data_IF_815167170249
#
_entry.id   IF_815167170249
#
_cell.length_a   1.000
_cell.length_b   1.000
_cell.length_c   1.000
_cell.angle_alpha   90.00
_cell.angle_beta   90.00
_cell.angle_gamma   90.00
#
_symmetry.space_group_name_H-M   'P 1'
#
loop_
_entity.id
_entity.type
_entity.pdbx_description
1 polymer ?
#
# COMPACT_ATOMS: atom_id res chain seq x y z
N UNK A 1 -2.27 -16.32 5.83
CA UNK A 1 -2.78 -17.59 5.12
C UNK A 1 -1.43 -18.61 4.56
N UNK A 2 -1.98 -19.86 4.03
CA UNK A 2 -1.13 -20.71 4.07
C UNK A 2 -0.35 -20.61 2.46
N UNK A 3 0.36 -20.89 1.82
CA UNK A 3 0.85 -21.48 0.80
C UNK A 3 -0.23 -21.92 -0.25
N UNK A 4 -0.53 -20.91 -1.00
CA UNK A 4 -1.43 -21.73 -2.15
C UNK A 4 -0.63 -21.70 -3.58
N UNK A 5 -1.22 -23.37 -3.77
CA UNK A 5 -0.41 -23.93 -5.04
C UNK A 5 -1.45 -23.68 -5.99
N UNK A 6 -1.29 -23.16 -7.04
CA UNK A 6 -2.18 -22.83 -8.42
C UNK A 6 -2.37 -24.42 -9.03
N UNK A 7 -2.91 -25.15 -9.69
CA UNK A 7 -2.83 -26.05 -10.33
C UNK A 7 -2.29 -25.86 -12.02
N UNK A 8 -1.93 -26.61 -12.25
CA UNK A 8 -1.46 -25.79 -13.98
C UNK A 8 -0.85 -24.70 -13.99
N UNK A 9 -0.04 -24.22 -12.85
CA UNK A 9 0.64 -22.91 -12.96
C UNK A 9 1.91 -22.77 -14.43
N UNK A 10 1.48 -22.08 -15.55
CA UNK A 10 2.49 -21.63 -16.00
C UNK A 10 2.91 -20.29 -15.91
N UNK A 11 3.98 -19.93 -16.34
CA UNK A 11 4.20 -18.64 -15.88
C UNK A 11 4.58 -17.94 -17.11
N UNK A 12 4.85 -18.57 -18.13
CA UNK A 12 4.73 -17.96 -19.47
C UNK A 12 5.95 -17.02 -19.92
N UNK A 13 6.68 -16.34 -18.89
CA UNK A 13 7.90 -15.99 -19.18
C UNK A 13 8.91 -16.59 -18.46
N UNK A 14 10.40 -17.13 -18.57
CA UNK A 14 11.41 -17.08 -18.08
C UNK A 14 12.07 -16.18 -17.03
N UNK A 15 12.96 -16.83 -16.31
CA UNK A 15 13.06 -15.47 -15.06
C UNK A 15 13.73 -14.42 -15.59
N UNK A 16 14.89 -14.15 -16.48
CA UNK A 16 15.15 -13.36 -17.64
C UNK A 16 14.47 -12.23 -18.25
N UNK A 17 13.38 -13.10 -18.91
CA UNK A 17 12.28 -12.05 -19.58
C UNK A 17 11.64 -11.46 -18.38
N UNK A 18 10.50 -12.32 -17.28
CA UNK A 18 10.24 -11.78 -16.08
C UNK A 18 11.50 -10.34 -15.39
N UNK A 19 12.25 -10.59 -15.74
CA UNK A 19 13.49 -9.24 -14.99
C UNK A 19 13.26 -7.94 -16.11
N UNK A 20 13.45 -8.51 -17.16
CA UNK A 20 12.90 -7.65 -18.41
C UNK A 20 11.83 -6.70 -17.89
N UNK A 21 10.40 -7.91 -17.93
CA UNK A 21 9.32 -7.04 -17.86
C UNK A 21 8.99 -6.18 -15.97
N UNK A 22 9.84 -6.87 -15.29
CA UNK A 22 9.61 -5.75 -13.90
C UNK A 22 10.26 -4.43 -14.28
N UNK A 23 11.55 -4.58 -15.43
CA UNK A 23 12.07 -3.10 -15.81
C UNK A 23 10.70 -2.31 -15.92
N UNK A 24 10.44 -3.09 -17.04
CA UNK A 24 9.99 -1.76 -17.99
C UNK A 24 8.38 -1.28 -17.60
N UNK A 25 7.30 -2.69 -16.49
CA UNK A 25 6.70 -2.14 -15.72
C UNK A 25 6.92 -0.93 -15.10
N UNK A 26 8.03 -1.12 -13.77
CA UNK A 26 8.56 -0.04 -12.90
C UNK A 26 9.02 1.44 -13.61
N UNK A 27 9.60 1.46 -14.67
CA UNK A 27 10.19 2.70 -15.27
C UNK A 27 8.98 3.34 -15.76
N UNK A 28 7.95 2.19 -16.69
CA UNK A 28 6.98 3.02 -17.71
C UNK A 28 5.78 3.98 -16.21
N UNK A 29 5.28 3.05 -15.26
CA UNK A 29 4.13 3.12 -14.54
C UNK A 29 5.13 4.19 -13.69
N UNK A 30 6.37 4.58 -13.15
CA UNK A 30 6.46 5.74 -12.10
C UNK A 30 6.63 6.88 -13.16
N UNK A 31 7.04 6.82 -14.54
CA UNK A 31 6.93 8.12 -15.24
C UNK A 31 4.70 8.48 -15.31
N UNK A 32 4.12 7.58 -15.83
CA UNK A 32 3.35 8.16 -16.19
C UNK A 32 1.89 8.35 -15.01
N UNK A 33 2.58 7.18 -13.86
CA UNK A 33 2.20 8.39 -12.60
C UNK A 33 2.66 9.60 -11.59
N UNK A 34 4.00 9.99 -11.98
CA UNK A 34 4.27 11.07 -11.88
C UNK A 34 3.43 12.09 -12.56
N UNK A 35 3.45 11.99 -14.20
CA UNK A 35 3.06 12.87 -14.60
C UNK A 35 1.22 13.10 -14.50
N UNK A 36 0.79 11.89 -14.59
CA UNK A 36 -0.76 12.21 -14.43
C UNK A 36 -1.11 12.69 -13.21
N UNK A 37 -0.56 12.16 -12.09
CA UNK A 37 -1.33 12.77 -10.59
C UNK A 37 -0.12 13.91 -9.83
N UNK A 38 0.44 14.58 -10.88
CA UNK A 38 0.96 16.25 -10.57
C UNK A 38 1.72 15.28 -9.53
N UNK A 39 3.07 14.90 -9.67
CA UNK A 39 3.96 14.25 -8.21
C UNK A 39 5.50 14.45 -9.17
N UNK A 40 6.07 15.22 -8.48
CA UNK A 40 7.70 14.54 -8.68
C UNK A 40 8.22 13.67 -7.75
N UNK A 41 9.21 13.17 -8.30
CA UNK A 41 10.15 12.12 -7.47
C UNK A 41 11.36 12.46 -6.74
N UNK A 42 11.02 11.78 -5.90
CA UNK A 42 12.21 12.90 -4.60
C UNK A 42 12.96 11.34 -3.59
N UNK A 43 13.93 11.78 -3.28
CA UNK A 43 14.77 10.70 -2.10
C UNK A 43 14.51 10.56 -1.19
N UNK A 44 14.51 9.80 -0.68
CA UNK A 44 13.39 9.25 0.92
C UNK A 44 14.35 8.28 1.61
N UNK A 45 14.34 8.64 3.01
CA UNK A 45 15.20 8.06 3.99
C UNK A 45 14.81 6.13 3.98
N UNK A 46 15.78 5.49 4.29
CA UNK A 46 15.22 3.94 4.38
C UNK A 46 14.96 3.70 6.13
N UNK A 47 15.75 4.66 6.75
CA UNK A 47 15.42 4.86 8.20
C UNK A 47 15.35 5.74 8.55
N UNK A 48 14.71 5.97 10.23
CA UNK A 48 14.49 7.40 10.38
C UNK A 48 14.87 7.00 12.21
N UNK A 49 15.03 8.04 12.98
CA UNK A 49 15.53 8.17 14.46
C UNK A 49 14.15 7.97 15.08
N UNK A 50 13.76 7.21 15.87
CA UNK A 50 12.36 6.49 17.03
C UNK A 50 12.12 7.90 17.20
N UNK A 51 12.50 8.58 18.10
CA UNK A 51 12.06 10.03 18.60
C UNK A 51 11.69 10.80 17.89
N UNK A 52 11.49 11.01 16.36
CA UNK A 52 10.83 11.75 15.93
C UNK A 52 9.40 11.58 15.62
N UNK A 53 9.51 10.76 15.64
CA UNK A 53 7.67 9.82 15.34
C UNK A 53 7.21 9.70 13.87
N UNK A 54 8.10 9.80 13.14
CA UNK A 54 7.96 9.56 11.75
C UNK A 54 7.43 7.91 11.16
N UNK A 55 8.11 7.48 12.23
CA UNK A 55 8.04 5.59 11.53
C UNK A 55 6.52 5.54 11.61
N UNK A 56 6.43 4.52 10.83
CA UNK A 56 4.51 3.62 11.15
C UNK A 56 4.90 2.58 12.00
N UNK A 57 4.21 2.27 12.95
CA UNK A 57 3.90 1.42 14.01
C UNK A 57 2.29 0.45 13.36
N UNK A 58 2.30 0.12 12.13
CA UNK A 58 1.11 0.22 11.54
C UNK A 58 0.11 -0.27 12.24
N UNK A 59 0.02 -2.03 12.95
CA UNK A 59 -1.25 -2.13 13.44
C UNK A 59 -1.36 -1.97 15.56
N UNK A 60 0.63 -1.76 15.36
CA UNK A 60 0.77 -1.23 16.97
C UNK A 60 1.55 -2.62 17.52
N UNK A 61 1.61 -3.93 16.98
CA UNK A 61 2.45 -5.00 17.54
C UNK A 61 3.83 -5.17 16.45
N UNK A 62 3.51 -4.94 15.56
CA UNK A 62 4.57 -5.16 15.56
C UNK A 62 5.74 -4.12 15.17
N UNK A 63 7.07 -5.07 15.09
CA UNK A 63 8.81 -4.66 15.78
C UNK A 63 9.90 -4.10 14.49
N UNK A 64 10.03 -2.82 14.54
CA UNK A 64 10.61 -2.53 13.50
C UNK A 64 12.23 -2.99 13.76
N UNK A 65 13.11 -3.05 12.74
CA UNK A 65 14.46 -3.09 12.52
C UNK A 65 15.01 -2.05 13.07
N UNK A 66 15.73 -2.26 14.40
CA UNK A 66 16.06 -1.32 15.10
C UNK A 66 17.90 -1.75 14.98
N UNK A 67 18.34 -0.22 14.95
CA UNK A 67 20.07 -0.56 15.18
C UNK A 67 20.91 0.83 15.75
N UNK A 68 22.14 1.38 15.77
CA UNK A 68 22.70 2.56 16.52
C UNK A 68 23.73 2.97 15.08
N UNK A 69 23.83 4.37 15.43
CA UNK A 69 24.67 4.70 14.11
C UNK A 69 25.57 5.44 15.06
N UNK A 70 26.99 4.94 14.84
CA UNK A 70 28.19 5.61 16.52
C UNK A 70 28.56 7.43 15.68
N UNK A 71 27.57 7.52 14.41
CA UNK A 71 27.51 8.98 14.28
C UNK A 71 26.55 10.12 15.32
N UNK A 72 25.45 8.83 15.23
CA UNK A 72 24.41 9.93 16.33
C UNK A 72 24.39 9.10 17.52
N UNK A 73 24.70 9.26 18.45
CA UNK A 73 25.24 8.84 19.77
C UNK A 73 23.52 9.15 20.97
N UNK A 74 23.13 7.82 21.28
CA UNK A 74 21.77 8.09 22.15
C UNK A 74 20.98 7.96 21.45
N UNK A 75 20.33 7.44 20.34
CA UNK A 75 19.71 7.55 19.17
C UNK A 75 19.26 6.27 18.59
N UNK A 76 17.77 5.73 18.77
CA UNK A 76 17.45 4.19 18.40
C UNK A 76 16.89 4.79 16.93
N UNK A 77 17.83 4.10 16.00
CA UNK A 77 17.43 3.88 14.60
C UNK A 77 16.57 2.82 14.25
N UNK A 78 15.40 3.36 13.05
CA UNK A 78 14.33 2.36 12.83
C UNK A 78 14.21 2.16 11.25
N UNK A 79 14.33 1.32 10.90
CA UNK A 79 14.17 0.97 9.29
C UNK A 79 12.12 0.97 9.01
N UNK A 80 12.26 2.08 8.03
CA UNK A 80 10.75 2.18 7.87
C UNK A 80 9.93 1.05 7.71
N UNK A 81 8.70 1.09 8.31
CA UNK A 81 7.65 0.30 7.73
C UNK A 81 6.79 1.08 7.28
N UNK A 82 6.39 2.50 7.13
CA UNK A 82 6.01 3.06 5.72
C UNK A 82 6.52 4.84 6.22
N UNK A 83 6.53 4.94 5.22
CA UNK A 83 6.52 6.70 5.00
C UNK A 83 6.02 7.48 4.96
N UNK A 84 4.79 7.17 4.88
CA UNK A 84 3.20 8.35 5.35
C UNK A 84 2.66 9.78 6.23
N UNK A 85 3.74 9.55 7.19
CA UNK A 85 4.41 10.65 8.06
C UNK A 85 5.32 11.66 7.85
N UNK A 86 6.38 10.60 7.07
CA UNK A 86 7.47 11.09 6.33
C UNK A 86 7.27 12.06 5.14
N UNK A 87 6.23 12.14 4.18
CA UNK A 87 6.03 12.31 3.08
C UNK A 87 5.26 13.33 3.13
N UNK A 88 4.11 13.59 4.43
CA UNK A 88 3.75 14.76 4.59
C UNK A 88 4.65 16.25 5.26
N UNK A 89 5.63 15.73 6.21
CA UNK A 89 6.59 16.58 6.72
C UNK A 89 7.77 17.06 5.21
N UNK A 90 7.80 16.61 4.58
CA UNK A 90 8.39 16.37 3.41
C UNK A 90 8.08 17.54 2.54
N UNK A 91 6.88 17.42 2.28
CA UNK A 91 6.26 18.52 1.62
C UNK A 91 5.61 19.81 2.54
N UNK A 92 5.90 20.01 3.48
CA UNK A 92 6.08 21.05 3.94
C UNK A 92 7.54 21.47 4.21
N UNK A 93 8.39 20.55 4.03
CA UNK A 93 9.80 21.24 4.29
C UNK A 93 10.47 21.94 3.07
N UNK A 94 10.03 21.31 1.87
CA UNK A 94 10.46 21.09 0.51
C UNK A 94 9.12 22.47 -0.21
N UNK A 95 8.40 22.89 0.65
CA UNK A 95 7.20 23.87 -0.20
C UNK A 95 6.46 23.27 -1.08
N UNK A 96 6.17 22.64 -1.33
CA UNK A 96 4.88 22.02 -2.05
C UNK A 96 3.89 22.52 -2.20
N UNK A 97 2.85 23.02 -2.87
CA UNK A 97 1.48 24.08 -2.68
C UNK A 97 0.59 23.30 -3.64
N UNK A 98 -0.71 23.44 -3.39
CA UNK A 98 -1.79 22.57 -3.20
C UNK A 98 -1.95 22.59 -4.97
N UNK A 99 -2.23 21.16 -5.15
CA UNK A 99 -1.76 19.92 -6.30
C UNK A 99 -1.07 19.82 -6.76
N UNK A 100 0.21 20.28 -5.95
CA UNK A 100 1.45 19.08 -6.16
C UNK A 100 1.54 18.27 -4.92
N UNK A 101 2.50 17.74 -5.49
CA UNK A 101 2.79 16.29 -4.60
C UNK A 101 4.18 15.75 -5.16
N UNK A 102 4.70 14.70 -4.45
CA UNK A 102 5.96 13.67 -4.50
C UNK A 102 5.33 12.54 -4.57
N UNK A 103 6.55 12.02 -4.91
CA UNK A 103 6.74 10.18 -4.77
C UNK A 103 7.96 9.95 -4.51
N UNK A 104 8.25 8.56 -3.93
CA UNK A 104 9.29 7.68 -3.80
C UNK A 104 9.62 6.38 -4.06
N UNK A 105 10.79 5.55 -4.32
CA UNK A 105 11.06 3.99 -4.44
C UNK A 105 10.86 4.07 -2.60
N UNK A 106 9.86 3.65 -1.94
CA UNK A 106 9.96 3.16 -0.39
C UNK A 106 10.24 1.35 -0.43
N UNK A 107 11.43 1.51 0.24
CA UNK A 107 11.88 0.14 1.19
C UNK A 107 11.75 -0.07 2.25
N UNK A 108 10.67 -0.99 2.56
CA UNK A 108 10.09 -1.50 3.93
C UNK A 108 11.21 -2.43 4.24
N UNK A 109 11.36 -3.01 5.59
CA UNK A 109 11.55 -4.37 6.18
C UNK A 109 10.37 -4.38 7.32
N UNK A 110 9.35 -5.62 6.87
CA UNK A 110 8.25 -6.12 8.35
C UNK A 110 8.75 -7.43 8.52
N UNK A 111 10.13 -7.92 9.87
CA UNK A 111 10.56 -8.46 10.04
C UNK A 111 9.20 -9.11 10.88
N UNK A 112 8.14 -9.53 11.45
CA UNK A 112 7.13 -10.26 11.91
C UNK A 112 6.49 -10.65 10.82
N UNK A 113 6.34 -10.26 9.75
CA UNK A 113 5.43 -10.52 8.53
C UNK A 113 5.20 -12.26 8.44
N UNK A 114 3.94 -12.68 7.96
CA UNK A 114 3.31 -13.96 7.85
C UNK A 114 4.01 -14.06 6.46
N UNK A 115 5.06 -14.53 5.74
CA UNK A 115 5.23 -15.02 4.52
C UNK A 115 4.19 -16.36 3.57
N UNK A 116 3.96 -16.03 2.89
CA UNK A 116 2.91 -16.52 1.75
C UNK A 116 3.19 -16.08 0.59
N UNK A 117 2.05 -16.30 -0.40
CA UNK A 117 2.53 -15.78 -1.81
C UNK A 117 2.23 -14.54 -2.34
N UNK A 118 1.63 -13.67 -1.19
CA UNK A 118 1.17 -12.35 -1.27
C UNK A 118 2.00 -11.56 -0.29
N UNK A 119 2.60 -11.89 0.55
CA UNK A 119 3.73 -10.96 1.48
C UNK A 119 5.19 -11.91 1.62
N UNK A 120 5.66 -10.40 1.79
CA UNK A 120 7.31 -10.91 1.67
C UNK A 120 7.69 -9.79 2.94
N UNK A 121 8.99 -10.42 3.10
CA UNK A 121 9.16 -9.32 4.81
C UNK A 121 9.91 -8.15 4.10
N UNK A 122 10.24 -8.19 3.10
CA UNK A 122 10.79 -6.82 1.65
C UNK A 122 9.47 -6.29 1.87
N UNK A 123 9.01 -5.05 1.70
CA UNK A 123 8.17 -4.20 0.80
C UNK A 123 8.66 -3.17 -0.23
N UNK A 124 7.99 -3.11 -1.08
CA UNK A 124 8.58 -2.26 -2.69
C UNK A 124 7.29 -1.89 -2.43
N UNK A 125 7.58 -0.12 -2.79
CA UNK A 125 6.08 0.87 -3.20
C UNK A 125 6.10 1.96 -3.69
N UNK A 126 5.24 2.52 -4.69
CA UNK A 126 5.74 3.49 -5.08
C UNK A 126 4.89 4.42 -4.07
N UNK A 127 5.50 5.52 -2.89
CA UNK A 127 5.12 5.96 -2.21
C UNK A 127 4.68 7.58 -2.48
N UNK A 128 3.40 7.45 -2.23
CA UNK A 128 3.38 9.15 -3.06
C UNK A 128 2.55 9.87 -1.50
N UNK A 129 2.40 11.09 -2.15
CA UNK A 129 1.76 12.55 -1.33
C UNK A 129 2.04 13.64 -2.19
N UNK A 130 0.08 13.99 -2.12
CA UNK A 130 -0.23 15.73 -3.04
C UNK A 130 -0.71 16.50 -1.67
N UNK A 131 -0.56 17.89 -1.85
CA UNK A 131 -0.93 18.66 -0.96
C UNK A 131 -2.41 19.15 -1.92
N UNK A 132 -3.31 19.33 -0.94
CA UNK A 132 -4.74 19.52 -1.09
C UNK A 132 -5.46 20.59 -0.48
N UNK A 133 -6.54 21.07 -0.58
CA UNK A 133 -7.15 22.34 -0.26
C UNK A 133 -7.69 21.78 1.46
N UNK A 134 -8.05 22.76 2.02
CA UNK A 134 -8.93 21.86 3.34
C UNK A 134 -10.44 21.09 2.85
N UNK A 135 -11.35 22.55 1.58
CA UNK A 135 -12.19 22.08 0.57
C UNK A 135 -12.49 20.60 0.20
N UNK A 136 -10.92 20.37 -0.08
CA UNK A 136 -11.20 19.01 -0.40
C UNK A 136 -10.59 17.93 -0.20
N UNK A 137 -11.05 17.73 1.45
CA UNK A 137 -10.71 16.68 2.16
C UNK A 137 -12.75 16.16 2.13
N UNK A 138 -12.65 15.65 1.03
CA UNK A 138 -14.10 14.73 1.03
C UNK A 138 -13.63 13.51 0.30
N UNK A 139 -14.93 12.67 0.47
CA UNK A 139 -15.23 11.55 -0.50
C UNK A 139 -14.96 11.24 -2.09
N UNK A 140 -15.40 12.27 -2.66
CA UNK A 140 -15.58 12.74 -4.10
C UNK A 140 -13.69 13.40 -4.40
N UNK A 141 -12.89 13.63 -3.72
CA UNK A 141 -11.53 14.06 -3.98
C UNK A 141 -10.80 12.92 -3.32
N UNK A 142 -11.18 11.56 -2.80
CA UNK A 142 -10.93 10.42 -2.45
C UNK A 142 -11.18 9.76 -3.43
N UNK A 143 -12.55 9.57 -3.89
CA UNK A 143 -13.01 8.48 -5.19
C UNK A 143 -12.28 9.07 -6.59
N UNK A 144 -12.43 10.44 -6.56
CA UNK A 144 -11.46 11.04 -8.15
C UNK A 144 -10.18 10.55 -8.13
N UNK A 145 -9.48 10.34 -6.92
CA UNK A 145 -8.34 10.03 -7.09
C UNK A 145 -7.83 8.53 -6.89
N UNK A 146 -8.66 8.12 -6.87
CA UNK A 146 -8.71 6.54 -6.55
C UNK A 146 -8.82 6.22 -8.35
N UNK A 147 -9.92 6.94 -9.10
CA UNK A 147 -10.23 6.65 -10.50
C UNK A 147 -9.32 6.79 -11.28
N UNK A 148 -8.37 7.77 -11.11
CA UNK A 148 -6.94 8.24 -11.80
C UNK A 148 -5.95 7.39 -11.48
N UNK A 149 -5.38 6.62 -10.20
CA UNK A 149 -4.70 5.52 -10.29
C UNK A 149 -5.37 4.70 -11.00
N UNK A 150 -6.32 3.95 -10.70
CA UNK A 150 -7.08 2.64 -12.01
C UNK A 150 -6.71 3.02 -13.37
N UNK A 151 -7.10 4.49 -13.77
CA UNK A 151 -6.73 4.27 -15.46
C UNK A 151 -5.66 4.34 -15.94
N UNK A 152 -4.65 4.71 -14.66
CA UNK A 152 -2.91 4.37 -14.90
C UNK A 152 -2.95 3.39 -14.86
N UNK A 153 -3.33 1.95 -13.81
CA UNK A 153 -3.37 0.77 -13.75
C UNK A 153 -3.48 -0.21 -15.44
N UNK A 154 -4.91 0.66 -16.20
CA UNK A 154 -5.21 -0.16 -17.21
C UNK A 154 -4.47 0.23 -18.03
N UNK A 155 -4.11 1.80 -18.44
CA UNK A 155 -2.99 1.99 -19.05
C UNK A 155 -1.63 1.29 -19.14
N UNK A 156 -1.48 0.94 -18.36
CA UNK A 156 -0.23 -0.09 -18.04
C UNK A 156 -0.63 -1.86 -18.29
N UNK A 157 -1.65 -1.81 -18.49
CA UNK A 157 -2.07 -3.36 -18.76
C UNK A 157 -2.09 -3.44 -20.45
N UNK A 158 -2.43 -2.35 -21.01
CA UNK A 158 -2.12 -2.18 -22.52
C UNK A 158 -0.54 -2.42 -22.61
N UNK A 159 0.22 -1.48 -22.19
CA UNK A 159 1.07 -1.30 -22.49
C UNK A 159 1.98 -2.30 -21.68
N UNK A 160 1.95 -3.32 -21.45
CA UNK A 160 2.30 -4.25 -20.86
C UNK A 160 2.20 -5.48 -21.75
N UNK A 161 0.51 -5.94 -22.13
CA UNK A 161 0.20 -6.43 -23.54
C UNK A 161 0.56 -6.60 -24.85
N UNK A 162 0.97 -5.38 -25.29
CA UNK A 162 1.43 -5.26 -26.18
C UNK A 162 3.14 -5.57 -26.35
N UNK A 163 3.77 -5.42 -25.01
CA UNK A 163 5.53 -5.75 -25.21
C UNK A 163 5.17 -7.16 -24.88
N UNK A 164 4.35 -8.06 -24.10
CA UNK A 164 3.95 -9.25 -23.43
C UNK A 164 2.87 -9.63 -23.71
N UNK A 165 2.37 -10.09 -24.43
CA UNK A 165 0.99 -10.40 -24.93
C UNK A 165 0.72 -11.95 -23.66
N UNK A 166 1.70 -12.71 -23.87
CA UNK A 166 1.38 -13.84 -23.60
C UNK A 166 1.15 -13.96 -21.91
N UNK A 167 1.80 -13.41 -21.29
CA UNK A 167 2.28 -12.79 -19.91
C UNK A 167 0.44 -12.20 -19.17
N UNK A 168 -0.34 -11.77 -20.01
CA UNK A 168 -1.30 -10.58 -19.27
C UNK A 168 -2.64 -11.61 -19.26
N UNK A 169 -3.09 -10.85 -18.68
CA UNK A 169 -4.73 -11.31 -18.30
C UNK A 169 -5.68 -10.08 -18.52
N UNK A 170 -7.00 -9.66 -19.11
CA UNK A 170 -7.70 -8.65 -18.79
C UNK A 170 -8.35 -8.11 -17.50
N UNK A 171 -7.79 -6.85 -17.12
CA UNK A 171 -8.40 -6.03 -15.71
C UNK A 171 -9.70 -5.59 -16.04
N UNK A 172 -10.36 -5.43 -15.16
CA UNK A 172 -11.80 -4.95 -15.31
C UNK A 172 -11.85 -3.66 -15.80
N UNK A 173 -13.07 -3.56 -16.26
CA UNK A 173 -12.94 -1.93 -17.11
C UNK A 173 -13.31 -0.72 -16.46
N UNK A 174 -13.81 -1.03 -14.91
CA UNK A 174 -14.40 0.20 -13.90
C UNK A 174 -14.11 -0.76 -12.48
N UNK A 175 -13.61 0.28 -11.98
CA UNK A 175 -13.76 0.02 -10.17
C UNK A 175 -15.06 0.35 -9.47
N UNK A 176 -15.22 -0.64 -8.27
CA UNK A 176 -16.63 -0.43 -7.81
C UNK A 176 -15.69 0.41 -6.16
N UNK A 177 -16.87 1.16 -5.54
CA UNK A 177 -16.45 1.23 -4.40
C UNK A 177 -17.44 1.18 -3.66
N UNK A 178 -16.81 0.81 -2.41
CA UNK A 178 -18.23 -0.07 -1.51
C UNK A 178 -17.28 0.95 0.21
N UNK A 179 -18.15 1.15 1.54
CA UNK A 179 -17.76 1.09 2.71
C UNK A 179 -17.54 -0.50 3.27
N UNK A 180 -16.57 -0.40 4.62
CA UNK A 180 -16.60 -1.66 5.04
C UNK A 180 -17.58 -2.03 5.31
N UNK A 181 -18.53 -1.03 6.58
CA UNK A 181 -19.77 -1.31 7.00
C UNK A 181 -20.92 -1.64 5.48
N UNK A 182 -21.22 -1.23 4.67
CA UNK A 182 -21.22 -1.77 3.57
C UNK A 182 -21.58 -3.63 3.32
N UNK A 183 -20.29 -3.70 3.37
CA UNK A 183 -19.22 -4.74 3.14
C UNK A 183 -19.81 -6.03 4.31
N UNK A 184 -19.78 -5.19 5.34
CA UNK A 184 -20.58 -6.08 6.58
C UNK A 184 -21.89 -6.45 6.27
N UNK A 185 -22.47 -5.40 6.12
CA UNK A 185 -24.54 -5.82 6.17
C UNK A 185 -24.23 -6.83 4.65
N UNK A 186 -23.38 -6.91 4.07
CA UNK A 186 -23.91 -7.63 2.68
C UNK A 186 -23.38 -9.15 3.12
N UNK A 187 -22.91 -9.34 4.13
CA UNK A 187 -21.72 -10.87 4.26
C UNK A 187 -21.68 -10.91 5.52
N UNK A 188 -22.47 -10.62 6.82
CA UNK A 188 -22.44 -10.21 8.40
C UNK A 188 -21.99 -11.62 8.87
N UNK A 189 -21.83 -12.96 8.26
CA UNK A 189 -21.76 -14.43 8.77
C UNK A 189 -20.17 -14.54 8.00
N UNK A 190 -19.52 -13.62 7.44
CA UNK A 190 -18.10 -13.74 6.81
C UNK A 190 -17.24 -13.33 7.49
N UNK A 191 -15.84 -13.54 7.57
CA UNK A 191 -14.79 -12.75 7.69
C UNK A 191 -14.35 -11.68 7.29
N UNK A 192 -13.65 -10.93 7.73
CA UNK A 192 -13.09 -9.74 6.79
C UNK A 192 -12.57 -10.25 5.59
N UNK A 193 -11.55 -11.04 5.15
CA UNK A 193 -11.52 -11.13 4.46
C UNK A 193 -11.96 -12.59 2.91
N UNK A 194 -12.51 -12.84 3.52
CA UNK A 194 -13.73 -13.67 3.06
C UNK A 194 -14.33 -12.93 2.58
N UNK A 195 -15.10 -11.71 3.08
CA UNK A 195 -15.69 -10.71 2.44
C UNK A 195 -14.93 -9.52 1.36
N UNK A 196 -14.04 -9.38 1.11
CA UNK A 196 -12.97 -8.84 0.54
C UNK A 196 -12.90 -9.83 -0.86
N UNK A 197 -12.82 -11.26 -0.69
CA UNK A 197 -12.88 -12.17 -1.46
C UNK A 197 -14.06 -12.19 -2.40
N UNK A 198 -15.06 -12.40 -1.90
CA UNK A 198 -16.65 -12.10 -2.26
C UNK A 198 -17.21 -11.51 -3.27
N UNK A 199 -16.92 -9.81 -2.56
CA UNK A 199 -16.91 -8.65 -3.55
C UNK A 199 -15.97 -8.41 -4.91
N UNK A 200 -14.80 -8.62 -4.49
CA UNK A 200 -14.00 -8.10 -5.37
C UNK A 200 -13.74 -9.53 -6.58
N UNK A 201 -14.16 -11.00 -6.50
CA UNK A 201 -14.17 -11.76 -7.51
C UNK A 201 -15.96 -11.25 -8.10
N UNK A 202 -17.02 -10.28 -7.11
CA UNK A 202 -17.77 -9.82 -8.08
C UNK A 202 -17.86 -9.10 -8.97
N UNK A 203 -16.85 -8.00 -8.61
CA UNK A 203 -16.89 -6.54 -9.48
C UNK A 203 -15.52 -6.71 -10.30
N UNK A 204 -14.19 -7.38 -9.72
CA UNK A 204 -12.73 -7.76 -10.73
C UNK A 204 -12.17 -6.73 -9.82
N UNK A 205 -12.45 -5.72 -9.46
CA UNK A 205 -12.06 -4.96 -8.76
C UNK A 205 -12.81 -3.90 -7.78
N UNK A 206 -11.98 -3.09 -6.80
CA UNK A 206 -12.94 -2.41 -5.91
C UNK A 206 -11.72 -1.75 -4.89
N UNK A 207 -12.40 -0.70 -5.01
CA UNK A 207 -11.62 0.39 -3.70
C UNK A 207 -13.27 -0.06 -2.32
N UNK A 208 -12.60 -0.44 -1.37
CA UNK A 208 -13.03 -1.03 0.37
C UNK A 208 -12.64 0.41 1.04
N UNK A 209 -13.79 1.24 1.08
CA UNK A 209 -13.50 2.51 2.06
C UNK A 209 -13.34 2.11 3.56
N UNK A 210 -13.14 3.68 4.10
CA UNK A 210 -13.46 3.71 5.84
C UNK A 210 -13.38 2.47 6.77
N UNK A 211 -12.01 2.65 6.91
CA UNK A 211 -10.61 1.16 7.09
C UNK A 211 -10.13 1.77 8.29
N UNK A 212 -10.43 0.84 9.61
CA UNK A 212 -9.84 1.48 10.65
C UNK A 212 -10.74 1.98 12.32
N UNK A 213 -11.85 1.88 11.81
CA UNK A 213 -12.88 2.55 13.08
C UNK A 213 -13.65 0.90 12.76
N UNK A 214 -14.40 0.76 14.28
CA UNK A 214 -15.01 -0.11 14.54
C UNK A 214 -16.41 -0.11 13.64
N UNK A 215 -16.59 -1.33 13.37
CA UNK A 215 -18.14 -1.88 12.49
C UNK A 215 -19.28 -2.05 13.49
N UNK A 216 -20.44 -2.22 12.84
CA UNK A 216 -21.64 -2.51 14.04
C UNK A 216 -21.69 -3.84 14.76
N UNK A 217 -20.91 -4.66 14.24
CA UNK A 217 -20.73 -5.57 15.04
C UNK A 217 -19.55 -5.75 15.98
N UNK A 218 -19.01 -4.38 16.17
CA UNK A 218 -17.88 -3.60 17.24
C UNK A 218 -16.59 -3.96 17.09
N UNK A 219 -16.26 -4.89 16.05
CA UNK A 219 -14.53 -5.26 15.43
C UNK A 219 -14.63 -4.27 14.13
N UNK A 220 -13.57 -3.48 13.89
CA UNK A 220 -12.92 -3.21 12.87
C UNK A 220 -12.91 -3.70 11.65
N UNK A 221 -12.84 -3.66 10.25
CA UNK A 221 -12.87 -4.48 9.16
C UNK A 221 -11.05 -5.05 8.92
N UNK A 222 -10.61 -3.78 9.36
CA UNK A 222 -9.14 -4.25 9.33
C UNK A 222 -7.74 -3.41 9.94
N UNK A 223 -7.07 -3.44 10.93
CA UNK A 223 -6.39 -2.34 11.54
C UNK A 223 -5.74 -1.16 10.38
N UNK A 224 -6.03 -0.58 11.31
CA UNK A 224 -5.12 1.26 10.30
C UNK A 224 -4.81 1.76 11.66
N UNK A 225 -2.92 2.58 10.93
CA UNK A 225 -3.10 2.78 12.24
C UNK A 225 -3.82 4.41 12.25
N UNK A 226 -3.62 5.24 13.68
CA UNK A 226 -4.52 6.57 13.77
C UNK A 226 -3.61 8.04 13.44
N UNK A 227 -3.08 8.01 12.49
CA UNK A 227 -1.97 8.85 12.93
C UNK A 227 -1.56 9.20 11.51
N UNK A 228 -2.14 8.82 10.61
CA UNK A 228 -1.59 9.89 9.41
C UNK A 228 -3.02 9.55 8.33
N UNK A 229 -3.49 8.06 7.87
CA UNK A 229 -4.87 8.03 6.97
C UNK A 229 -6.18 8.45 8.16
N UNK A 230 -7.24 9.32 7.63
CA UNK A 230 -8.86 9.48 8.18
C UNK A 230 -9.25 8.21 8.39
N UNK A 231 -9.72 7.74 8.65
CA UNK A 231 -10.39 6.20 9.15
C UNK A 231 -12.26 6.64 8.41
N UNK A 232 -12.48 8.03 8.39
CA UNK A 232 -13.28 7.65 7.30
C UNK A 232 -13.14 8.38 5.59
N UNK A 233 -11.92 8.90 5.52
CA UNK A 233 -11.88 9.07 4.35
C UNK A 233 -10.33 8.96 3.50
N UNK A 234 -10.17 6.79 3.64
CA UNK A 234 -9.37 6.30 3.12
C UNK A 234 -10.28 4.98 2.97
N UNK A 235 -9.04 3.93 2.04
CA UNK A 235 -9.62 2.65 1.79
C UNK A 235 -8.58 1.96 0.90
N UNK A 236 -8.84 1.06 0.35
CA UNK A 236 -7.66 0.21 -0.90
C UNK A 236 -8.30 -0.40 -1.83
N UNK A 237 -7.22 -0.55 -2.33
CA UNK A 237 -7.65 -1.06 -4.10
C UNK A 237 -7.50 -2.22 -4.29
N UNK A 238 -8.14 -2.91 -4.02
CA UNK A 238 -8.06 -4.63 -4.33
C UNK A 238 -8.85 -5.11 -5.62
N UNK A 239 -7.66 -5.83 -6.24
CA UNK A 239 -8.56 -6.53 -7.87
C UNK A 239 -8.29 -7.94 -7.54
N UNK A 240 -9.53 -8.84 -8.26
CA UNK A 240 -9.49 -9.66 -8.42
C UNK A 240 -8.32 -10.95 -9.14
N UNK A 241 -8.00 -11.75 -7.92
CA UNK A 241 -6.98 -12.30 -8.99
C UNK A 241 -6.94 -14.19 -9.01
N UNK A 242 -7.36 -13.73 -10.02
CA UNK A 242 -7.74 -15.09 -10.38
C UNK A 242 -6.76 -16.58 -10.28
N UNK A 243 -5.67 -16.51 -10.52
CA UNK A 243 -4.54 -16.99 -9.98
C UNK A 243 -4.34 -18.33 -8.76
N UNK A 244 -4.94 -17.12 -8.20
CA UNK A 244 -4.94 -17.41 -6.28
C UNK A 244 -5.92 -17.88 -6.00
N UNK A 245 -6.81 -17.22 -6.73
CA UNK A 245 -8.71 -17.35 -6.44
C UNK A 245 -8.63 -16.46 -5.08
N UNK A 246 -8.20 -15.32 -4.75
CA UNK A 246 -8.39 -14.01 -3.65
C UNK A 246 -8.66 -12.52 -4.10
N UNK A 247 -8.77 -11.82 -3.43
CA UNK A 247 -8.38 -10.38 -3.64
C UNK A 247 -6.92 -10.37 -3.44
N UNK A 248 -6.47 -9.41 -3.68
CA UNK A 248 -5.11 -8.92 -3.85
C UNK A 248 -5.02 -7.48 -4.05
N UNK A 249 -4.78 -6.87 -2.88
CA UNK A 249 -4.50 -5.21 -2.66
C UNK A 249 -3.25 -5.00 -3.49
N UNK A 250 -3.24 -4.18 -4.00
CA UNK A 250 -2.11 -3.24 -4.57
C UNK A 250 -1.92 -1.60 -4.17
N UNK A 251 -2.63 -1.34 -3.35
CA UNK A 251 -2.44 -0.24 -3.27
C UNK A 251 -3.68 0.52 -1.14
N UNK A 252 -3.00 0.85 -0.77
CA UNK A 252 -3.48 1.71 0.51
C UNK A 252 -3.53 3.01 0.39
N UNK A 253 -4.50 3.88 0.63
CA UNK A 253 -4.26 5.41 0.67
C UNK A 253 -5.64 5.88 1.01
N UNK A 254 -4.89 7.44 1.19
CA UNK A 254 -6.21 7.99 2.12
C UNK A 254 -6.31 9.04 2.20
N UNK A 255 -7.12 10.26 2.50
CA UNK A 255 -7.08 11.43 2.50
C UNK A 255 -5.95 11.66 4.40
N UNK A 256 -5.23 12.46 4.35
CA UNK A 256 -4.75 12.37 5.58
C UNK A 256 -5.59 13.24 6.80
N UNK A 257 -5.31 12.52 7.79
CA UNK A 257 -5.96 13.37 9.41
C UNK A 257 -5.80 14.91 9.36
N UNK A 258 -7.00 15.63 9.65
CA UNK A 258 -6.42 16.93 10.06
C UNK A 258 -6.57 16.88 11.68
N UNK A 259 -6.26 18.07 12.12
CA UNK A 259 -5.86 18.30 13.94
C UNK A 259 -7.56 17.38 14.49
N UNK A 260 -8.61 17.30 14.14
CA UNK A 260 -9.53 17.25 14.79
C UNK A 260 -9.25 15.27 14.63
N UNK A 261 -9.42 14.72 13.31
CA UNK A 261 -9.42 13.38 13.39
C UNK A 261 -8.01 12.40 14.05
N UNK A 262 -6.72 13.14 13.58
CA UNK A 262 -6.03 12.74 14.80
C UNK A 262 -6.24 12.90 16.18
N UNK A 263 -6.73 13.49 17.39
CA UNK A 263 -7.28 13.89 18.27
C UNK A 263 -8.38 12.74 18.13
N UNK A 264 -9.29 12.47 17.38
CA UNK A 264 -10.41 11.29 17.97
C UNK A 264 -9.97 10.29 17.73
N UNK A 265 -8.80 9.57 16.77
CA UNK A 265 -8.09 9.00 16.46
C UNK A 265 -7.28 8.12 17.72
N UNK A 266 -6.71 9.05 17.57
CA UNK A 266 -5.38 8.62 19.06
C UNK A 266 -6.15 7.79 20.37
N UNK A 267 -7.35 8.77 20.32
CA UNK A 267 -7.84 8.37 22.00
C UNK A 267 -8.68 6.64 21.59
N UNK A 268 -9.57 6.79 20.31
CA UNK A 268 -10.32 5.69 19.86
C UNK A 268 -8.83 4.61 19.91
N UNK A 269 -7.65 4.44 19.31
CA UNK A 269 -6.44 3.92 19.54
C UNK A 269 -5.72 3.60 20.69
N UNK A 270 -6.37 4.26 21.64
CA UNK A 270 -5.54 3.72 23.14
C UNK A 270 -4.29 4.68 22.81
N UNK A 271 -3.76 5.47 21.89
CA UNK A 271 -2.12 6.19 22.21
C UNK A 271 -2.07 7.21 22.55
N UNK A 272 -2.39 8.39 22.65
CA UNK A 272 -2.92 9.59 23.23
C UNK A 272 -1.62 10.38 23.40
N UNK A 273 -0.11 9.77 23.85
CA UNK A 273 0.83 10.34 24.17
C UNK A 273 1.69 10.59 23.03
N UNK A 274 1.02 9.90 21.99
CA UNK A 274 1.81 10.32 20.24
C UNK A 274 1.67 11.80 19.81
N UNK A 275 0.63 12.26 21.22
CA UNK A 275 0.54 13.67 20.51
C UNK A 275 2.09 14.82 20.69
N UNK A 276 2.80 13.88 22.15
CA UNK A 276 3.98 14.48 22.20
C UNK A 276 5.00 14.47 21.37
N UNK A 277 4.71 13.79 20.34
CA UNK A 277 5.90 13.51 19.62
C UNK A 277 6.22 14.81 18.32
N UNK A 278 7.18 15.06 17.92
CA UNK A 278 7.27 16.24 17.04
C UNK A 278 6.21 16.34 15.91
N UNK A 279 6.42 15.48 14.80
CA UNK A 279 5.53 15.43 13.68
C UNK A 279 4.02 15.63 14.38
N UNK A 280 3.64 15.20 15.53
CA UNK A 280 1.83 15.34 16.26
C UNK A 280 1.71 16.15 16.38
N UNK A 281 2.93 17.22 16.97
CA UNK A 281 2.58 18.73 17.48
C UNK A 281 2.42 19.56 16.47
N UNK A 282 3.50 19.40 15.28
CA UNK A 282 3.28 20.19 13.97
C UNK A 282 1.77 20.08 13.46
N UNK A 283 1.69 19.17 13.57
CA UNK A 283 0.27 18.50 12.75
C UNK A 283 -1.13 19.01 13.55
N UNK A 284 -0.87 19.08 15.09
CA UNK A 284 -1.93 19.86 15.97
C UNK A 284 -2.30 21.55 16.07
N UNK A 285 -1.25 21.46 15.64
CA UNK A 285 -0.62 23.00 15.80
C UNK A 285 -1.24 23.64 14.52
N UNK A 286 -1.52 23.21 12.85
CA UNK A 286 -1.69 23.30 12.09
C UNK A 286 -0.63 23.77 10.96
N UNK A 287 0.52 23.08 11.14
CA UNK A 287 1.29 23.59 10.51
C UNK A 287 1.94 22.91 9.62
N UNK A 288 1.48 21.60 9.20
CA UNK A 288 1.48 20.73 8.20
C UNK A 288 0.48 20.71 7.24
N UNK A 289 0.46 20.84 5.62
CA UNK A 289 -0.27 20.89 4.65
C UNK A 289 -1.20 19.85 4.99
N UNK A 290 -2.37 20.02 4.52
CA UNK A 290 -3.60 18.91 4.31
C UNK A 290 -3.51 18.01 2.92
N UNK A 291 -3.64 16.77 3.01
CA UNK A 291 -2.83 16.62 2.17
C UNK A 291 -3.58 14.79 1.85
N UNK A 292 -3.62 14.11 0.17
CA UNK A 292 -4.23 12.81 0.81
C UNK A 292 -2.55 12.19 -0.18
N UNK A 293 -3.15 10.67 0.17
CA UNK A 293 -1.50 10.01 -0.20
C UNK A 293 -1.69 8.37 0.08
N UNK A 294 -0.79 7.65 -0.55
CA UNK A 294 -1.09 6.44 -0.03
C UNK A 294 0.72 5.63 -0.60
N UNK A 295 0.70 4.20 -0.62
CA UNK A 295 1.47 3.27 -1.34
C UNK A 295 1.07 2.34 -2.16
N UNK A 296 1.65 2.47 -3.66
CA UNK A 296 1.18 1.65 -4.40
C UNK A 296 2.34 0.18 -4.49
N UNK A 297 2.22 -0.96 -4.29
CA UNK A 297 3.19 -2.26 -4.43
C UNK A 297 3.74 -2.22 -5.48
N UNK A 298 5.11 -2.27 -5.98
CA UNK A 298 5.76 -2.12 -6.67
C UNK A 298 5.66 -3.58 -7.24
N UNK A 299 6.11 -5.02 -6.36
CA UNK A 299 5.74 -6.31 -6.67
C UNK A 299 4.73 -6.46 -6.93
N UNK A 300 4.16 -6.06 -6.12
CA UNK A 300 2.14 -6.60 -6.35
C UNK A 300 1.70 -6.38 -7.50
N UNK A 301 2.10 -4.96 -8.21
CA UNK A 301 1.55 -4.53 -9.21
C UNK A 301 2.21 -5.33 -10.65
N UNK A 302 3.66 -5.68 -10.33
CA UNK A 302 4.33 -6.80 -10.97
C UNK A 302 3.38 -8.11 -11.25
N UNK A 303 3.24 -8.53 -10.26
CA UNK A 303 2.48 -9.64 -9.81
C UNK A 303 1.13 -9.78 -10.56
N UNK A 304 0.57 -9.03 -10.86
CA UNK A 304 -0.68 -8.39 -11.19
C UNK A 304 -0.55 -8.74 -12.59
N UNK A 305 0.40 -7.39 -13.08
CA UNK A 305 0.44 -7.55 -14.64
C UNK A 305 0.81 -9.00 -15.54
N UNK A 306 1.72 -9.23 -14.88
CA UNK A 306 2.23 -10.25 -14.93
C UNK A 306 1.36 -11.75 -14.66
N UNK A 307 0.76 -12.13 -14.06
CA UNK A 307 -0.14 -12.92 -13.94
C UNK A 307 0.96 -13.87 -13.00
N UNK A 308 1.78 -13.32 -11.70
CA UNK A 308 2.50 -14.28 -10.99
C UNK A 308 1.98 -14.93 -10.02
N UNK A 309 2.23 -16.17 -9.58
CA UNK A 309 1.30 -17.10 -8.15
C UNK A 309 2.14 -16.91 -6.96
N UNK A 310 3.44 -15.92 -6.87
CA UNK A 310 4.04 -15.65 -6.01
C UNK A 310 4.72 -14.65 -6.05
N UNK A 311 4.93 -13.32 -5.30
CA UNK A 311 5.60 -12.25 -5.31
C UNK A 311 6.98 -12.50 -5.17
N UNK A 312 7.60 -13.50 -4.60
CA UNK A 312 9.02 -13.71 -4.82
C UNK A 312 9.55 -14.23 -6.20
N UNK A 313 8.50 -14.57 -7.17
CA UNK A 313 8.77 -14.44 -8.98
C UNK A 313 9.05 -12.74 -9.54
N UNK A 314 8.83 -12.04 -8.70
CA UNK A 314 8.73 -10.68 -9.08
C UNK A 314 9.35 -9.81 -7.93
N UNK A 315 10.35 -10.00 -7.15
CA UNK A 315 10.94 -9.39 -6.08
C UNK A 315 11.54 -10.42 -5.23
N UNK A 316 13.28 -9.85 -5.71
CA UNK A 316 14.55 -10.99 -4.58
C UNK A 316 14.38 -10.63 -3.23
N UNK A 317 13.80 -11.49 -2.23
CA UNK A 317 13.57 -11.45 -1.57
C UNK A 317 14.22 -13.12 -0.02
N UNK A 318 14.15 -13.46 0.90
CA UNK A 318 14.75 -14.13 1.40
C UNK A 318 13.40 -15.00 1.89
N UNK A 319 13.15 -16.41 1.67
CA UNK A 319 12.02 -17.29 1.81
C UNK A 319 13.11 -18.53 2.83
N UNK A 320 11.62 -19.16 3.25
CA UNK A 320 12.04 -20.31 3.77
C UNK A 320 12.68 -21.45 2.87
N UNK A 321 13.15 -22.24 2.67
CA UNK A 321 14.01 -23.18 1.98
C UNK A 321 12.70 -24.18 1.84
N UNK A 322 11.66 -24.71 2.75
CA UNK A 322 10.34 -25.82 2.22
C UNK A 322 9.94 -24.94 1.38
N UNK A 323 9.33 -23.40 1.49
CA UNK A 323 9.24 -22.82 0.46
C UNK A 323 9.60 -22.54 -0.85
N UNK A 324 10.61 -22.34 -1.15
CA UNK A 324 11.04 -22.08 -1.98
C UNK A 324 11.17 -23.54 -3.20
N UNK A 325 11.60 -24.83 -1.86
CA UNK A 325 11.60 -26.45 -2.79
C UNK A 325 10.18 -26.91 -3.27
N UNK A 326 8.85 -26.43 -2.46
CA UNK A 326 7.49 -26.10 -2.90
C UNK A 326 7.36 -25.87 -4.23
N UNK A 327 7.88 -24.27 -4.19
CA UNK A 327 7.38 -23.94 -5.13
C UNK A 327 7.50 -23.87 -6.26
N UNK A 328 9.01 -23.84 -6.11
CA UNK A 328 9.61 -24.69 -8.02
C UNK A 328 9.13 -25.97 -8.12
N UNK A 329 8.57 -26.64 -7.44
CA UNK A 329 7.99 -28.24 -8.07
C UNK A 329 6.59 -27.57 -8.72
N UNK A 330 5.73 -26.45 -8.39
CA UNK A 330 4.83 -25.94 -8.98
C UNK A 330 5.19 -24.87 -9.87
N UNK A 331 6.40 -24.56 -10.38
CA UNK A 331 6.87 -24.20 -11.61
C UNK A 331 6.89 -22.56 -10.86
N UNK A 332 6.78 -22.19 -9.98
CA UNK A 332 7.15 -20.56 -9.31
C UNK A 332 8.42 -20.38 -9.06
N UNK A 333 8.61 -19.67 -9.67
CA UNK A 333 10.72 -19.45 -9.41
C UNK A 333 10.94 -18.70 -8.59
N UNK A 334 11.35 -18.47 -7.16
CA UNK A 334 11.32 -17.49 -6.57
C UNK A 334 13.15 -17.11 -6.42
N UNK A 335 12.99 -15.49 -6.66
CA UNK A 335 14.23 -14.76 -7.16
C UNK A 335 15.17 -14.72 -5.91
#
# INVERSE_FOLDING_TARGET
MGLILPEHYDPRLNVRETQEAIKYIRDTFQKEFGKEMNLERISAPLFVEKSSGLNDDLNGVERPVQFDIAGVPGETIEVVHSLAKWKRMALYKYGFQPGEGLYTNMNAIRRDEELDNLHSCYVDQWDWEKVIKKEERTIETLEATVRNIFKIIKHMEHEVWYKYPQAVKKLPEDIYFITSQDLEDMYPDKTPKERENLITKEHGCVFLMKIGDKLASGEPHDGRAPDYDDWQLNGDILFWFETLNCALEISSMGIRVDEKALEEQLVKAGCEERKNLPYHKMLLNGELPYTIGGGIGQSRLCMLLLDRAHVGEVQASLWPEQMRKTCKEHNMILL
#
